data_IF_434290709283
#
_entry.id   IF_434290709283
#
_cell.length_a   1.000
_cell.length_b   1.000
_cell.length_c   1.000
_cell.angle_alpha   90.00
_cell.angle_beta   90.00
_cell.angle_gamma   90.00
#
_symmetry.space_group_name_H-M   'P 1'
#
loop_
_entity.id
_entity.type
_entity.pdbx_description
1 polymer ?
#
# COMPACT_ATOMS: atom_id res chain seq x y z
N UNK A 1 17.89 6.32 19.72
CA UNK A 1 16.34 6.27 18.72
C UNK A 1 16.77 6.18 17.14
N UNK A 2 16.42 4.92 16.75
CA UNK A 2 15.82 5.52 15.04
C UNK A 2 14.73 6.19 14.94
N UNK A 3 14.95 7.41 14.09
CA UNK A 3 13.60 8.05 13.72
C UNK A 3 12.63 7.20 12.79
N UNK A 4 11.54 7.33 13.38
CA UNK A 4 10.47 6.84 11.92
C UNK A 4 10.75 7.18 10.72
N UNK A 5 10.93 6.23 9.66
CA UNK A 5 11.11 6.40 8.26
C UNK A 5 10.05 6.49 7.43
N UNK A 6 10.51 7.28 6.16
CA UNK A 6 9.00 6.98 4.98
C UNK A 6 9.04 5.89 4.30
N UNK A 7 8.04 5.69 3.98
CA UNK A 7 7.87 4.38 2.81
C UNK A 7 7.23 4.24 2.02
N UNK A 8 7.78 4.07 0.33
CA UNK A 8 6.74 3.83 -0.40
C UNK A 8 6.33 2.72 -0.91
N UNK A 9 4.97 2.09 -1.24
CA UNK A 9 4.57 1.01 -1.53
C UNK A 9 4.23 0.68 -2.46
N UNK A 10 4.22 -0.36 -3.43
CA UNK A 10 3.85 -0.51 -4.69
C UNK A 10 3.40 -2.05 -4.67
N UNK A 11 2.02 -2.34 -4.25
CA UNK A 11 1.63 -3.44 -4.13
C UNK A 11 1.72 -4.61 -5.87
N UNK A 12 2.30 -5.48 -6.06
CA UNK A 12 2.47 -6.45 -7.05
C UNK A 12 1.57 -7.24 -7.62
N UNK A 13 0.83 -7.58 -7.04
CA UNK A 13 0.06 -8.56 -6.73
C UNK A 13 -1.43 -8.73 -5.28
N UNK A 14 -2.59 -9.01 -5.92
CA UNK A 14 -4.07 -8.78 -5.16
C UNK A 14 -3.92 -9.66 -4.36
N UNK A 15 -2.83 -11.31 -4.31
CA UNK A 15 -3.04 -11.80 -3.59
C UNK A 15 -2.46 -11.89 -1.88
N UNK A 16 -1.06 -11.23 -2.15
CA UNK A 16 -0.33 -10.88 -0.79
C UNK A 16 -0.66 -9.40 0.14
N UNK A 17 -1.90 -8.62 -0.62
CA UNK A 17 -2.06 -7.68 -0.34
C UNK A 17 -2.56 -7.62 1.34
N UNK A 18 -3.44 -8.51 1.64
CA UNK A 18 -4.04 -9.00 3.04
C UNK A 18 -2.58 -8.57 4.11
N UNK A 19 -1.63 -9.60 3.58
CA UNK A 19 -0.37 -9.86 4.34
C UNK A 19 0.41 -8.24 4.45
N UNK A 20 0.60 -7.91 3.54
CA UNK A 20 1.19 -6.42 3.20
C UNK A 20 0.20 -5.86 3.95
N UNK A 21 -1.12 -5.08 3.87
CA UNK A 21 -1.67 -4.49 4.46
C UNK A 21 -1.08 -4.58 6.25
N UNK A 22 -0.85 -5.79 7.03
CA UNK A 22 -1.03 -6.00 8.17
C UNK A 22 0.25 -5.76 8.87
N UNK A 23 1.52 -5.82 7.85
CA UNK A 23 3.10 -5.24 8.07
C UNK A 23 2.80 -3.73 8.19
N UNK A 24 2.06 -2.87 7.26
CA UNK A 24 1.54 -1.36 6.90
C UNK A 24 1.05 -1.07 8.29
N UNK A 25 0.11 -1.44 9.20
CA UNK A 25 -0.83 -1.06 10.25
C UNK A 25 0.30 -1.08 11.32
N UNK A 26 1.12 -2.01 11.84
CA UNK A 26 2.31 -2.39 12.38
C UNK A 26 3.20 -1.29 12.57
N UNK A 27 3.61 -0.67 11.49
CA UNK A 27 4.75 0.17 10.87
C UNK A 27 4.03 1.42 11.30
N UNK A 28 2.94 2.06 10.51
CA UNK A 28 1.79 3.20 11.20
C UNK A 28 2.14 3.06 12.74
N UNK A 29 2.06 2.06 13.71
CA UNK A 29 1.71 2.42 14.70
C UNK A 29 3.34 2.51 15.24
N UNK A 30 4.35 2.21 14.32
CA UNK A 30 5.54 2.79 14.99
C UNK A 30 6.15 3.93 14.42
N UNK A 31 5.39 4.71 14.00
CA UNK A 31 5.03 5.84 14.03
C UNK A 31 5.49 6.62 12.11
N UNK A 32 5.90 4.99 11.50
CA UNK A 32 6.53 5.34 10.04
C UNK A 32 5.35 6.30 9.32
N UNK A 33 5.47 7.04 8.11
CA UNK A 33 5.23 7.51 7.33
C UNK A 33 5.06 6.76 5.84
N UNK A 34 3.67 6.29 5.63
CA UNK A 34 3.51 5.17 3.97
C UNK A 34 2.56 5.72 3.05
N UNK A 35 3.49 5.63 1.98
CA UNK A 35 2.06 5.60 1.10
C UNK A 35 2.24 4.51 -0.36
N UNK A 36 1.00 4.43 0.02
CA UNK A 36 0.83 3.56 -1.14
C UNK A 36 0.04 3.98 -2.82
N UNK A 37 1.01 3.03 -3.64
CA UNK A 37 0.76 3.27 -4.71
C UNK A 37 -0.28 1.91 -5.93
N UNK A 38 -1.29 2.58 -6.28
CA UNK A 38 -1.98 1.90 -7.17
C UNK A 38 -2.52 1.37 -7.92
N UNK A 39 -2.83 1.10 -9.19
CA UNK A 39 -3.62 1.18 -10.11
C UNK A 39 -4.79 1.54 -10.27
N UNK A 40 -5.60 2.60 -10.70
CA UNK A 40 -7.01 3.19 -10.49
C UNK A 40 -8.40 1.61 -10.62
N UNK A 41 -7.27 0.92 -11.31
CA UNK A 41 -8.28 -0.35 -11.63
C UNK A 41 -8.20 -1.22 -10.78
N UNK A 42 -7.44 -1.45 -9.88
CA UNK A 42 -7.37 -2.58 -8.97
C UNK A 42 -8.24 -2.02 -7.71
N UNK A 43 -8.62 -3.36 -7.69
CA UNK A 43 -10.18 -3.71 -6.14
C UNK A 43 -9.41 -3.97 -4.79
N UNK A 44 -8.11 -4.43 -4.75
CA UNK A 44 -7.47 -5.26 -3.57
C UNK A 44 -7.51 -3.89 -2.69
N UNK A 45 -6.76 -2.78 -3.15
CA UNK A 45 -6.51 -1.36 -1.78
C UNK A 45 -7.41 -0.62 -1.82
N UNK A 46 -7.62 -0.62 -0.51
CA UNK A 46 -8.72 0.28 0.24
C UNK A 46 -8.21 1.04 0.90
N UNK A 47 -8.85 2.40 0.86
CA UNK A 47 -8.41 3.65 1.57
C UNK A 47 -8.24 3.49 3.18
N UNK A 48 -7.18 3.73 3.84
CA UNK A 48 -6.96 3.36 5.26
C UNK A 48 -6.58 4.38 5.64
N UNK A 49 -6.52 4.55 7.23
CA UNK A 49 -5.82 5.75 7.67
C UNK A 49 -4.46 5.51 8.48
N UNK A 50 -3.97 4.57 7.93
CA UNK A 50 -2.55 3.62 8.32
C UNK A 50 -1.53 3.85 7.20
N UNK A 51 -2.01 4.44 5.96
CA UNK A 51 -1.27 4.94 5.08
C UNK A 51 -2.16 5.72 3.83
N UNK A 52 -1.34 6.65 2.82
CA UNK A 52 -1.58 7.34 2.25
C UNK A 52 -1.93 6.55 1.07
N UNK A 53 -3.07 6.44 0.15
CA UNK A 53 -3.13 5.77 -0.91
C UNK A 53 -3.27 6.48 -2.50
N UNK A 54 -2.42 6.44 -3.12
CA UNK A 54 -2.06 7.21 -4.30
C UNK A 54 -2.70 5.98 -5.32
N UNK A 55 -3.65 6.38 -6.43
CA UNK A 55 -4.39 5.89 -7.66
C UNK A 55 -3.28 7.07 -8.59
N UNK A 56 -3.21 5.90 -9.55
CA UNK A 56 -2.48 5.97 -11.08
C UNK A 56 -3.82 5.62 -12.15
N UNK A 57 -3.79 6.32 -13.40
CA UNK A 57 -4.00 5.59 -14.63
C UNK A 57 -3.44 4.61 -14.96
N UNK A 58 -3.76 3.05 -14.97
CA UNK A 58 -2.91 2.28 -15.82
C UNK A 58 -4.19 1.79 -16.58
N UNK A 59 -3.97 0.55 -17.69
CA UNK A 59 -4.69 0.05 -18.29
C UNK A 59 -4.60 -1.18 -17.46
N UNK A 60 -6.14 -1.75 -17.62
CA UNK A 60 -6.16 -2.82 -16.84
C UNK A 60 -5.23 -4.01 -17.45
N UNK A 61 -4.06 -4.41 -16.70
CA UNK A 61 -3.69 -5.41 -16.79
C UNK A 61 -4.21 -6.46 -16.31
N UNK A 62 -5.10 -6.88 -16.82
CA UNK A 62 -5.69 -9.05 -16.64
C UNK A 62 -4.48 -9.66 -16.70
N UNK A 63 -4.00 -10.07 -15.76
CA UNK A 63 -2.87 -11.15 -15.67
C UNK A 63 -3.75 -12.48 -16.12
N UNK A 64 -2.95 -12.99 -17.44
CA UNK A 64 -3.89 -14.03 -18.11
C UNK A 64 -3.77 -15.50 -17.32
#
# INVERSE_FOLDING_TARGET
SAAAGKLLVVPMDEGHWPSLRSLLVALSHKGHQIVTVAPEASSSVEESEYYTLKRYPAPLCREE
#
